data_IF_739582356916
#
_entry.id   IF_739582356916
#
_cell.length_a   1.000
_cell.length_b   1.000
_cell.length_c   1.000
_cell.angle_alpha   90.00
_cell.angle_beta   90.00
_cell.angle_gamma   90.00
#
_symmetry.space_group_name_H-M   'P 1'
#
loop_
_entity.id
_entity.type
_entity.pdbx_description
1 polymer ?
#
# COMPACT_ATOMS: atom_id res chain seq x y z
N UNK A 1 -9.32 -29.49 3.30
CA UNK A 1 -8.64 -30.25 2.34
C UNK A 1 -8.24 -29.92 0.69
N UNK A 2 -8.76 -28.61 0.30
CA UNK A 2 -9.61 -28.51 -0.73
C UNK A 2 -9.16 -27.93 -2.02
N UNK A 3 -7.97 -26.70 -1.16
CA UNK A 3 -7.10 -26.17 -2.26
C UNK A 3 -6.34 -27.28 -2.99
N UNK A 4 -5.77 -28.19 -2.37
CA UNK A 4 -4.74 -29.90 -2.71
C UNK A 4 -5.80 -30.19 -4.00
N UNK A 5 -7.76 -30.56 -3.87
CA UNK A 5 -7.52 -31.20 -4.70
C UNK A 5 -7.85 -30.25 -5.98
N UNK A 6 -7.90 -28.83 -5.58
CA UNK A 6 -8.47 -28.11 -7.05
C UNK A 6 -7.02 -27.95 -7.77
N UNK A 7 -5.83 -27.39 -7.09
CA UNK A 7 -4.55 -27.63 -7.44
C UNK A 7 -4.23 -29.04 -8.29
N UNK A 8 -4.65 -30.27 -7.80
CA UNK A 8 -4.56 -31.85 -8.77
C UNK A 8 -5.39 -31.28 -9.63
N UNK A 9 -6.48 -31.17 -9.75
CA UNK A 9 -7.68 -30.85 -11.00
C UNK A 9 -6.86 -30.03 -12.33
N UNK A 10 -5.91 -28.58 -11.67
CA UNK A 10 -5.47 -27.69 -12.43
C UNK A 10 -4.35 -28.48 -13.29
N UNK A 11 -3.40 -28.81 -12.25
CA UNK A 11 -1.77 -29.81 -13.11
C UNK A 11 -2.47 -30.91 -13.73
N UNK A 12 -3.72 -31.86 -13.36
CA UNK A 12 -3.97 -33.05 -13.73
C UNK A 12 -5.00 -32.18 -15.68
N UNK A 13 -5.23 -31.18 -15.62
CA UNK A 13 -5.82 -31.25 -16.79
C UNK A 13 -4.59 -30.25 -17.67
N UNK A 14 -3.80 -30.04 -16.97
CA UNK A 14 -2.45 -28.58 -18.16
C UNK A 14 -1.63 -30.28 -18.68
N UNK A 15 -1.09 -31.62 -18.08
CA UNK A 15 -1.02 -32.67 -18.35
C UNK A 15 -1.66 -33.18 -19.20
N UNK A 16 -3.01 -33.61 -19.09
CA UNK A 16 -3.92 -33.57 -20.48
C UNK A 16 -4.20 -33.21 -21.32
N UNK A 17 -4.18 -31.95 -21.76
CA UNK A 17 -4.06 -30.92 -22.37
C UNK A 17 -2.29 -31.00 -23.23
N UNK A 18 -1.58 -31.04 -22.87
CA UNK A 18 -0.12 -31.51 -23.27
C UNK A 18 0.28 -32.67 -24.31
N UNK A 19 -0.76 -34.37 -23.34
CA UNK A 19 -0.76 -35.58 -23.95
C UNK A 19 -1.52 -35.27 -25.35
N UNK A 20 -2.67 -34.61 -24.85
CA UNK A 20 -3.44 -34.22 -26.77
C UNK A 20 -2.48 -33.82 -27.52
N UNK A 21 -2.03 -32.49 -27.38
CA UNK A 21 -1.04 -31.76 -28.34
C UNK A 21 -0.18 -32.41 -29.02
N UNK A 22 0.46 -33.44 -28.24
CA UNK A 22 1.76 -34.27 -28.97
C UNK A 22 1.05 -35.83 -28.99
N UNK A 23 -0.34 -36.47 -29.03
CA UNK A 23 -1.28 -37.08 -29.54
C UNK A 23 -1.66 -36.63 -31.15
N UNK A 24 -2.24 -35.25 -30.97
CA UNK A 24 -2.57 -34.79 -32.48
C UNK A 24 -1.00 -34.98 -33.43
N UNK A 25 -0.18 -34.59 -33.36
CA UNK A 25 1.17 -34.34 -33.79
C UNK A 25 1.28 -35.67 -34.09
N UNK A 26 1.63 -36.76 -33.53
CA UNK A 26 1.78 -37.76 -33.53
C UNK A 26 0.84 -39.18 -34.38
N UNK A 27 0.13 -38.46 -34.48
CA UNK A 27 -1.49 -39.14 -35.29
C UNK A 27 -1.67 -40.55 -34.39
N UNK A 28 -1.89 -40.45 -33.55
CA UNK A 28 -1.88 -41.69 -32.44
C UNK A 28 -3.06 -42.06 -32.07
N UNK A 29 -4.24 -42.79 -31.46
CA UNK A 29 -5.33 -43.05 -31.64
C UNK A 29 -5.90 -42.15 -30.17
N UNK A 30 -6.49 -41.27 -30.30
CA UNK A 30 -7.64 -39.97 -29.19
C UNK A 30 -8.45 -41.04 -28.15
N UNK A 31 -8.86 -42.25 -28.57
CA UNK A 31 -9.95 -42.15 -27.57
C UNK A 31 -9.58 -42.61 -25.98
N UNK A 32 -8.28 -42.98 -25.57
CA UNK A 32 -8.39 -43.20 -24.58
C UNK A 32 -8.02 -41.95 -24.01
N UNK A 33 -7.39 -40.79 -24.61
CA UNK A 33 -7.12 -39.21 -24.16
C UNK A 33 -7.86 -38.71 -23.76
N UNK A 34 -9.42 -38.98 -24.41
CA UNK A 34 -10.17 -38.31 -24.55
C UNK A 34 -11.39 -38.36 -23.02
N UNK A 35 -10.98 -39.25 -22.86
CA UNK A 35 -11.49 -40.30 -21.75
C UNK A 35 -11.23 -39.92 -20.14
N UNK A 36 -9.51 -39.75 -20.71
CA UNK A 36 -9.05 -38.55 -19.43
C UNK A 36 -8.96 -37.39 -19.10
N UNK A 37 -9.26 -36.61 -20.17
CA UNK A 37 -9.99 -35.34 -20.35
C UNK A 37 -11.19 -35.48 -19.49
N UNK A 38 -12.07 -36.23 -19.54
CA UNK A 38 -13.44 -36.31 -19.12
C UNK A 38 -13.61 -36.80 -17.52
N UNK A 39 -12.69 -37.67 -17.37
CA UNK A 39 -12.52 -37.58 -15.67
C UNK A 39 -11.95 -36.87 -15.39
N UNK A 40 -10.66 -35.99 -15.41
CA UNK A 40 -10.59 -34.34 -14.99
C UNK A 40 -11.69 -33.29 -14.91
N UNK A 41 -12.12 -33.36 -15.79
CA UNK A 41 -13.11 -32.10 -15.65
C UNK A 41 -14.46 -32.51 -14.77
N UNK A 42 -14.67 -33.80 -14.50
CA UNK A 42 -15.74 -34.47 -13.60
C UNK A 42 -15.31 -33.84 -11.85
N UNK A 43 -13.62 -34.21 -11.88
CA UNK A 43 -13.37 -33.99 -10.25
C UNK A 43 -12.88 -32.58 -10.66
N UNK A 44 -12.99 -31.61 -11.66
CA UNK A 44 -12.76 -30.28 -11.29
C UNK A 44 -13.83 -29.44 -11.08
N UNK A 45 -15.10 -30.04 -11.79
CA UNK A 45 -16.48 -29.54 -11.59
C UNK A 45 -16.60 -29.78 -10.10
N UNK A 46 -16.81 -31.20 -9.40
CA UNK A 46 -16.88 -31.25 -7.71
C UNK A 46 -16.48 -30.56 -7.19
N UNK A 47 -14.96 -30.28 -7.38
CA UNK A 47 -14.05 -29.55 -6.56
C UNK A 47 -14.55 -28.22 -6.16
N UNK A 48 -15.17 -27.26 -7.26
CA UNK A 48 -16.04 -25.99 -7.63
C UNK A 48 -17.37 -26.02 -6.80
N UNK A 49 -17.80 -26.99 -6.74
CA UNK A 49 -19.08 -27.18 -6.65
C UNK A 49 -19.32 -27.86 -5.34
N UNK A 50 -18.71 -28.42 -4.17
CA UNK A 50 -18.27 -27.94 -2.86
C UNK A 50 -18.69 -26.85 -2.41
N UNK A 51 -19.57 -26.70 -1.41
CA UNK A 51 -19.92 -25.21 -0.40
C UNK A 51 -18.50 -25.40 0.21
N UNK A 52 -17.83 -24.13 0.51
CA UNK A 52 -16.98 -24.29 1.51
C UNK A 52 -17.86 -24.53 2.66
N UNK A 53 -17.20 -25.50 3.32
CA UNK A 53 -17.17 -26.06 4.86
C UNK A 53 -16.37 -25.41 5.79
N UNK A 54 -16.89 -24.89 6.47
CA UNK A 54 -16.34 -23.54 7.37
C UNK A 54 -15.00 -23.96 7.90
N UNK A 55 -13.62 -23.77 8.11
CA UNK A 55 -12.91 -24.41 8.90
C UNK A 55 -12.58 -23.25 9.71
N UNK A 56 -13.31 -23.50 11.22
CA UNK A 56 -13.38 -23.45 11.94
C UNK A 56 -12.80 -24.40 13.21
N UNK A 57 -12.23 -24.52 12.82
CA UNK A 57 -11.58 -24.47 14.53
C UNK A 57 -9.98 -25.54 14.76
N UNK A 58 -9.30 -24.32 15.11
CA UNK A 58 -8.27 -24.76 15.90
C UNK A 58 -7.15 -23.49 15.80
N UNK A 59 -7.02 -22.48 16.46
CA UNK A 59 -6.57 -21.62 17.37
C UNK A 59 -6.77 -20.36 17.67
N UNK A 60 -8.71 -20.51 18.24
CA UNK A 60 -8.19 -19.81 19.86
C UNK A 60 -8.37 -18.24 19.89
N UNK A 61 -9.12 -17.36 18.94
CA UNK A 61 -9.54 -16.34 19.63
C UNK A 61 -8.55 -14.55 18.81
N UNK A 62 -9.56 -14.18 18.14
CA UNK A 62 -10.03 -12.79 18.29
C UNK A 62 -11.33 -12.36 17.89
N UNK A 63 -12.40 -12.30 18.14
CA UNK A 63 -13.52 -11.58 17.82
C UNK A 63 -13.43 -10.66 17.00
N UNK A 64 -13.90 -10.76 15.81
CA UNK A 64 -13.69 -9.43 14.87
C UNK A 64 -15.41 -8.54 15.20
N UNK A 65 -14.96 -7.57 16.09
CA UNK A 65 -16.52 -7.25 15.95
C UNK A 65 -15.74 -5.79 15.24
N UNK A 66 -16.80 -5.59 13.89
CA UNK A 66 -16.95 -4.81 13.53
C UNK A 66 -16.74 -3.56 14.22
N UNK A 67 -15.00 -3.24 14.49
CA UNK A 67 -14.61 -1.71 15.09
C UNK A 67 -15.16 -0.47 13.95
N UNK A 68 -15.54 0.42 14.14
CA UNK A 68 -16.20 1.82 13.51
C UNK A 68 -14.53 2.49 13.88
N UNK A 69 -13.55 2.39 12.49
CA UNK A 69 -12.24 3.11 11.97
C UNK A 69 -11.97 4.85 13.17
N UNK A 70 -12.70 5.13 13.70
CA UNK A 70 -12.67 6.17 14.49
C UNK A 70 -12.04 6.38 16.25
N UNK A 71 -12.48 4.99 16.97
CA UNK A 71 -11.68 4.55 17.46
C UNK A 71 -10.31 3.84 17.81
N UNK A 72 -9.46 4.37 19.05
CA UNK A 72 -8.34 3.66 18.93
C UNK A 72 -8.24 2.26 19.16
N UNK A 73 -7.14 1.86 18.69
CA UNK A 73 -6.70 -0.16 18.94
C UNK A 73 -6.30 0.01 20.30
N UNK A 74 -6.06 -1.56 21.05
CA UNK A 74 -5.69 -1.71 21.87
C UNK A 74 -4.04 -1.59 21.43
N UNK A 75 -3.25 -1.39 20.66
CA UNK A 75 -2.00 -1.10 20.44
C UNK A 75 -1.50 0.28 20.22
N UNK A 76 -2.66 1.00 19.94
CA UNK A 76 -2.67 2.28 19.65
C UNK A 76 -2.59 2.90 21.35
N UNK A 77 -3.42 2.27 22.35
CA UNK A 77 -3.99 2.41 23.18
C UNK A 77 -2.53 2.20 24.17
N UNK A 78 -1.75 0.94 24.17
CA UNK A 78 -0.60 0.88 24.89
C UNK A 78 0.22 1.55 24.60
N UNK A 79 0.40 2.59 23.22
CA UNK A 79 1.40 3.25 23.13
C UNK A 79 0.97 4.59 24.12
N UNK A 80 -0.30 5.01 24.80
CA UNK A 80 -0.55 6.08 25.40
C UNK A 80 0.05 6.06 26.62
N UNK A 81 0.08 4.15 27.28
CA UNK A 81 0.87 4.47 28.64
C UNK A 81 2.49 4.30 28.68
N UNK A 82 3.45 4.62 27.63
CA UNK A 82 4.80 4.65 27.51
C UNK A 82 5.00 5.59 27.47
N UNK A 83 6.51 6.30 27.96
CA UNK A 83 7.10 7.59 27.67
C UNK A 83 7.61 8.06 26.61
N UNK A 84 7.96 9.27 25.82
CA UNK A 84 8.19 9.47 24.79
C UNK A 84 9.58 8.70 24.37
N UNK A 85 10.30 8.94 25.39
CA UNK A 85 11.79 8.70 25.27
C UNK A 85 12.37 7.05 24.97
N UNK A 86 10.86 6.05 25.43
CA UNK A 86 10.53 4.33 25.45
C UNK A 86 10.13 4.33 24.31
N UNK A 87 9.68 4.86 23.18
CA UNK A 87 8.87 4.53 22.49
C UNK A 87 10.04 4.47 21.03
N UNK A 88 9.71 3.51 20.76
CA UNK A 88 10.55 3.10 18.97
C UNK A 88 9.90 4.31 18.08
N UNK A 89 11.09 3.99 16.93
CA UNK A 89 10.29 5.18 15.73
C UNK A 89 9.22 4.65 15.18
N UNK A 90 8.70 3.64 15.40
CA UNK A 90 7.18 3.57 14.19
C UNK A 90 6.19 3.52 15.25
N UNK A 91 6.28 3.57 17.13
CA UNK A 91 5.05 3.92 18.09
C UNK A 91 5.68 5.50 17.73
N UNK A 92 6.47 6.10 17.89
CA UNK A 92 6.38 7.91 17.64
C UNK A 92 5.61 7.87 16.49
N UNK A 93 5.97 7.48 15.31
CA UNK A 93 5.07 7.61 14.04
C UNK A 93 3.47 7.66 14.63
N UNK A 94 2.71 6.18 15.13
CA UNK A 94 1.53 5.89 15.58
C UNK A 94 1.24 7.15 16.46
N UNK A 95 1.79 7.36 17.31
CA UNK A 95 1.78 8.98 18.29
C UNK A 95 1.30 10.05 17.50
N UNK A 96 1.76 10.37 16.40
CA UNK A 96 1.11 11.01 15.23
C UNK A 96 -0.52 10.45 14.69
N UNK A 97 -0.33 9.45 14.12
CA UNK A 97 -1.92 8.51 14.12
C UNK A 97 -2.85 8.88 15.11
N UNK A 98 -2.57 8.80 16.33
CA UNK A 98 -3.29 8.63 17.60
C UNK A 98 -3.49 10.60 17.60
N UNK A 99 -3.26 11.49 17.21
CA UNK A 99 -3.33 12.78 17.52
C UNK A 99 -4.39 13.08 16.25
N UNK A 100 -4.41 12.70 15.07
CA UNK A 100 -4.50 13.02 13.67
C UNK A 100 -6.15 12.30 14.08
N UNK A 101 -6.17 11.16 14.81
CA UNK A 101 -8.03 10.68 15.29
C UNK A 101 -8.35 11.21 16.55
N UNK A 102 -7.56 11.74 16.84
CA UNK A 102 -8.30 12.93 18.42
C UNK A 102 -8.76 14.18 17.80
N UNK A 103 -7.92 14.87 16.60
CA UNK A 103 -8.24 16.36 15.90
C UNK A 103 -9.36 15.73 14.92
N UNK A 104 -10.01 14.43 14.83
CA UNK A 104 -11.30 13.79 13.77
C UNK A 104 -11.95 13.03 14.88
N UNK A 105 -12.37 13.58 16.09
CA UNK A 105 -13.37 13.25 17.30
C UNK A 105 -13.36 11.95 17.74
N UNK A 106 -12.35 10.84 17.94
CA UNK A 106 -12.20 10.03 18.47
C UNK A 106 -12.13 10.42 19.94
N UNK A 107 -12.87 9.45 20.32
CA UNK A 107 -13.56 9.58 21.83
C UNK A 107 -12.31 8.81 23.00
N UNK A 108 -11.52 9.49 23.57
CA UNK A 108 -10.58 9.22 24.45
C UNK A 108 -10.94 9.47 26.26
N UNK A 109 -11.01 8.53 26.95
CA UNK A 109 -11.08 8.64 28.37
C UNK A 109 -10.47 9.45 29.13
N UNK A 110 -10.81 10.01 30.37
CA UNK A 110 -9.71 11.54 31.21
C UNK A 110 -8.66 10.50 31.26
N UNK A 111 -8.15 9.67 31.15
CA UNK A 111 -6.68 8.91 31.69
C UNK A 111 -5.60 8.84 30.39
N UNK A 112 -6.64 8.12 29.35
CA UNK A 112 -5.62 8.43 28.08
C UNK A 112 -5.71 9.96 27.77
N UNK A 113 -6.24 10.63 27.35
CA UNK A 113 -6.41 12.13 27.14
C UNK A 113 -4.90 12.90 28.01
N UNK A 114 -5.34 12.30 29.47
CA UNK A 114 -4.02 13.12 30.36
C UNK A 114 -2.17 12.54 29.69
N UNK A 115 -2.36 11.08 29.41
CA UNK A 115 -1.31 10.13 29.19
C UNK A 115 -0.61 10.95 27.45
N UNK A 116 -1.61 11.24 26.48
CA UNK A 116 -1.23 11.63 25.03
C UNK A 116 -0.96 12.99 25.71
N UNK A 117 -1.46 14.15 26.35
CA UNK A 117 -1.08 14.93 26.33
C UNK A 117 0.71 15.03 27.16
N UNK A 118 0.58 14.29 28.05
CA UNK A 118 2.12 13.67 28.77
C UNK A 118 2.64 13.83 27.82
N UNK A 119 2.86 12.36 26.54
CA UNK A 119 3.60 12.47 25.64
C UNK A 119 3.77 13.33 24.58
N UNK A 120 3.06 13.98 24.09
CA UNK A 120 3.46 14.99 23.30
C UNK A 120 4.34 16.34 24.04
N UNK A 121 4.20 16.72 25.54
CA UNK A 121 4.80 17.13 26.14
C UNK A 121 6.14 16.59 26.18
N UNK A 122 6.39 15.33 26.24
CA UNK A 122 7.60 15.14 26.04
C UNK A 122 8.46 14.85 25.05
N UNK A 123 7.51 14.82 23.97
CA UNK A 123 8.07 15.17 22.66
C UNK A 123 8.71 16.36 22.33
N UNK A 124 7.80 17.25 22.75
CA UNK A 124 8.75 19.24 22.66
C UNK A 124 9.54 19.10 23.70
N UNK A 125 10.01 18.36 24.27
CA UNK A 125 11.13 18.62 25.11
C UNK A 125 12.13 18.03 24.83
N UNK A 126 11.86 16.61 23.70
CA UNK A 126 12.83 16.00 23.25
C UNK A 126 13.56 16.45 21.84
N UNK A 127 12.81 17.06 21.13
CA UNK A 127 12.82 18.17 20.24
C UNK A 127 14.02 18.98 20.68
N UNK A 128 13.28 19.96 22.13
CA UNK A 128 14.44 20.90 22.11
C UNK A 128 15.55 21.01 22.31
N UNK A 129 15.67 19.67 22.89
CA UNK A 129 17.13 19.33 23.50
C UNK A 129 18.42 18.41 22.07
N UNK A 130 17.67 18.30 21.23
CA UNK A 130 18.15 17.58 19.92
C UNK A 130 19.82 18.85 19.69
N UNK A 131 20.93 18.36 19.49
CA UNK A 131 22.08 19.20 19.38
C UNK A 131 21.79 19.81 17.87
N UNK A 132 22.24 20.89 17.81
CA UNK A 132 22.08 21.49 16.66
C UNK A 132 22.79 21.31 14.82
N UNK A 133 23.38 20.08 15.12
CA UNK A 133 24.03 19.55 13.80
C UNK A 133 22.80 18.51 13.29
N UNK A 134 21.89 18.20 13.88
CA UNK A 134 20.42 17.65 13.17
C UNK A 134 19.59 18.29 13.12
N UNK A 135 19.53 19.48 13.28
CA UNK A 135 19.01 20.46 12.61
C UNK A 135 18.57 21.24 11.28
N UNK A 136 18.20 19.97 10.36
CA UNK A 136 18.25 20.44 9.07
C UNK A 136 17.06 19.38 8.14
N UNK A 137 15.51 19.82 9.20
CA UNK A 137 14.78 20.24 8.08
C UNK A 137 13.68 20.91 8.67
N UNK A 138 13.58 21.08 10.11
CA UNK A 138 12.29 21.59 10.91
C UNK A 138 12.27 22.93 11.21
N UNK A 139 12.47 24.02 10.30
CA UNK A 139 12.92 25.14 11.00
C UNK A 139 12.17 26.39 10.05
N UNK A 140 11.23 26.02 8.60
CA UNK A 140 11.10 27.07 7.93
C UNK A 140 9.01 26.96 7.89
N UNK A 141 8.46 26.32 8.58
CA UNK A 141 7.15 26.54 8.87
C UNK A 141 6.64 27.17 10.20
N UNK A 142 6.84 28.26 10.18
CA UNK A 142 5.73 29.15 11.27
C UNK A 142 6.27 30.84 11.47
N UNK A 143 5.80 31.07 10.23
CA UNK A 143 4.96 32.44 10.13
C UNK A 143 4.79 33.21 8.77
N UNK A 144 3.21 33.40 8.52
CA UNK A 144 3.13 34.29 7.99
C UNK A 144 1.15 33.97 8.51
N UNK A 145 0.46 34.78 9.15
CA UNK A 145 -0.87 35.13 9.31
C UNK A 145 -1.54 35.53 7.99
N UNK A 146 -3.03 34.39 7.85
CA UNK A 146 -3.99 35.19 7.66
C UNK A 146 -4.26 36.03 7.24
N UNK A 147 -4.33 35.47 5.31
CA UNK A 147 -5.25 36.19 4.86
C UNK A 147 -5.62 35.72 3.47
N UNK A 148 -6.85 34.66 3.44
CA UNK A 148 -7.53 34.31 2.31
C UNK A 148 -6.78 33.26 1.74
N UNK A 149 -7.09 31.77 2.05
CA UNK A 149 -7.77 30.16 1.22
C UNK A 149 -7.52 29.30 2.44
N UNK A 150 -8.91 28.67 2.23
CA UNK A 150 -8.60 27.32 3.10
C UNK A 150 -8.67 25.94 2.37
N UNK A 151 -9.00 25.82 1.27
CA UNK A 151 -9.55 24.89 0.45
C UNK A 151 -8.50 24.06 -0.35
N UNK A 152 -7.47 24.82 -0.23
CA UNK A 152 -6.13 24.13 -1.31
C UNK A 152 -5.35 23.36 -0.69
N UNK A 153 -4.79 23.85 0.87
CA UNK A 153 -4.00 23.12 1.64
C UNK A 153 -4.82 21.58 1.76
N UNK A 154 -5.90 21.70 2.17
CA UNK A 154 -6.41 20.20 2.49
C UNK A 154 -6.46 19.28 1.74
N UNK A 155 -6.98 19.89 0.29
CA UNK A 155 -7.34 18.69 -0.42
C UNK A 155 -5.71 18.14 -0.99
N UNK A 156 -4.65 19.29 -0.89
CA UNK A 156 -2.79 18.19 -1.08
C UNK A 156 -2.80 17.35 0.23
N UNK A 157 -3.45 17.35 1.05
CA UNK A 157 -3.33 16.82 2.49
C UNK A 157 -3.83 15.49 2.14
N UNK A 158 -5.23 15.64 1.37
CA UNK A 158 -5.81 14.36 1.19
C UNK A 158 -5.30 13.73 0.32
N UNK A 159 -4.51 14.33 -0.71
CA UNK A 159 -3.73 12.99 -1.89
C UNK A 159 -3.01 12.70 -1.01
N UNK A 160 -2.07 13.15 -0.21
CA UNK A 160 -0.90 12.76 0.21
C UNK A 160 -1.23 11.85 1.51
N UNK A 161 -2.16 11.89 2.22
CA UNK A 161 -2.94 10.80 3.10
C UNK A 161 -3.45 9.55 2.13
N UNK A 162 -3.81 9.78 0.87
CA UNK A 162 -4.93 8.59 0.11
C UNK A 162 -3.38 7.97 -0.07
N UNK A 163 -2.05 8.63 -0.25
CA UNK A 163 -0.87 7.64 -0.99
C UNK A 163 -0.07 6.80 0.52
N UNK A 164 -0.10 7.59 1.47
CA UNK A 164 0.49 7.13 2.69
C UNK A 164 -0.13 6.08 3.14
N UNK A 165 -1.72 5.99 3.37
CA UNK A 165 -2.41 4.95 3.54
C UNK A 165 -2.58 3.51 2.94
N UNK A 166 -1.99 3.87 1.57
CA UNK A 166 -2.07 2.77 0.55
C UNK A 166 -0.52 1.94 0.39
N UNK A 167 0.67 2.84 0.94
CA UNK A 167 1.78 2.34 1.11
C UNK A 167 1.67 1.42 2.40
N UNK A 168 0.96 1.97 3.59
CA UNK A 168 0.86 0.69 4.71
C UNK A 168 0.44 -0.36 4.53
N UNK A 169 -0.87 0.41 3.82
CA UNK A 169 -2.02 -0.77 3.95
C UNK A 169 -1.49 -2.28 2.97
N UNK A 170 -0.69 -1.60 1.88
CA UNK A 170 -0.23 -2.22 0.91
C UNK A 170 1.10 -3.26 1.10
N UNK A 171 1.41 -3.19 2.60
CA UNK A 171 2.66 -3.56 3.13
C UNK A 171 3.42 -3.77 1.82
N UNK A 172 4.34 -2.50 1.50
CA UNK A 172 5.05 -2.02 0.70
C UNK A 172 6.75 -2.54 1.53
N UNK A 173 7.05 -3.67 1.74
CA UNK A 173 7.97 -4.06 2.84
C UNK A 173 9.28 -3.61 2.41
N UNK A 174 9.61 -3.55 0.78
CA UNK A 174 11.20 -3.71 0.23
C UNK A 174 11.20 -1.62 -0.21
N UNK A 175 9.99 -1.10 0.08
CA UNK A 175 9.68 0.35 -0.48
C UNK A 175 9.90 1.12 1.09
N UNK A 176 11.16 1.95 1.28
CA UNK A 176 11.07 3.09 1.84
C UNK A 176 11.11 4.63 1.08
N UNK A 177 9.48 5.09 1.92
CA UNK A 177 8.88 6.91 1.48
C UNK A 177 9.65 7.33 1.95
N UNK A 178 10.61 8.06 0.95
CA UNK A 178 11.00 9.26 1.28
C UNK A 178 10.30 10.65 1.48
N UNK A 179 9.70 10.93 0.59
CA UNK A 179 9.05 12.50 0.37
C UNK A 179 8.22 12.07 -0.62
N UNK A 180 6.49 12.93 0.05
CA UNK A 180 5.53 12.70 -0.99
C UNK A 180 5.48 14.36 -1.84
N UNK A 181 5.16 14.65 -2.43
CA UNK A 181 5.50 16.21 -3.26
C UNK A 181 3.65 16.57 -3.97
N UNK A 182 2.91 16.91 -3.70
CA UNK A 182 1.38 17.62 -4.37
C UNK A 182 1.97 18.88 -5.04
N UNK A 183 1.79 19.33 -6.11
CA UNK A 183 1.84 20.27 -7.22
C UNK A 183 0.82 20.68 -7.75
N UNK A 184 0.48 21.92 -7.83
CA UNK A 184 -0.43 22.52 -8.61
C UNK A 184 -0.02 22.23 -10.46
N UNK A 185 -1.50 21.48 -11.21
CA UNK A 185 -0.92 21.12 -12.33
C UNK A 185 -1.25 22.61 -12.83
N UNK A 186 -0.34 24.09 -13.42
CA UNK A 186 -0.63 25.08 -13.85
C UNK A 186 -0.56 24.98 -15.10
N UNK A 187 -0.91 23.54 -16.08
CA UNK A 187 -0.60 23.69 -17.71
C UNK A 187 -2.29 22.85 -18.09
N UNK A 188 -3.00 24.27 -18.83
CA UNK A 188 -4.04 23.87 -19.66
C UNK A 188 -5.31 23.18 -19.46
N UNK A 189 -6.35 24.21 -18.32
CA UNK A 189 -7.78 23.89 -18.78
C UNK A 189 -8.32 22.60 -18.71
N UNK A 190 -8.05 21.43 -17.95
CA UNK A 190 -8.32 19.83 -17.94
C UNK A 190 -8.99 19.66 -16.99
N UNK A 191 -9.52 18.39 -16.87
CA UNK A 191 -9.16 17.62 -15.55
C UNK A 191 -8.07 17.41 -15.29
N UNK A 192 -7.79 17.65 -13.89
CA UNK A 192 -6.50 17.28 -13.24
C UNK A 192 -6.00 18.59 -12.76
N UNK A 193 -6.64 19.05 -11.77
CA UNK A 193 -5.69 20.01 -10.69
C UNK A 193 -4.25 20.09 -9.97
N UNK A 194 -4.00 18.65 -9.71
CA UNK A 194 -2.45 18.24 -9.50
C UNK A 194 -1.70 17.56 -9.92
N UNK A 195 -0.44 17.49 -9.64
CA UNK A 195 0.26 16.29 -10.15
C UNK A 195 1.41 15.95 -8.55
N UNK A 196 1.54 14.50 -8.81
CA UNK A 196 1.49 13.95 -7.35
C UNK A 196 3.29 13.53 -7.69
N UNK A 197 4.32 13.59 -7.30
CA UNK A 197 5.42 12.92 -6.76
C UNK A 197 6.02 12.33 -6.12
N UNK A 198 6.31 10.99 -5.83
CA UNK A 198 6.36 10.43 -4.79
C UNK A 198 7.97 9.54 -5.11
N UNK A 199 8.33 9.65 -3.80
CA UNK A 199 10.12 9.12 -3.68
C UNK A 199 10.31 8.15 -3.10
N UNK A 200 10.59 7.06 -3.22
CA UNK A 200 10.79 6.10 -2.64
C UNK A 200 12.49 5.27 -2.49
N UNK A 201 12.81 4.81 -1.78
CA UNK A 201 14.55 4.28 -1.75
C UNK A 201 14.40 2.73 -1.55
N UNK A 202 15.29 2.08 -2.44
CA UNK A 202 14.93 0.92 -2.48
C UNK A 202 16.59 0.21 -2.05
N UNK A 203 16.54 -0.33 -1.13
CA UNK A 203 17.81 -1.07 -0.16
C UNK A 203 17.84 -2.48 -0.07
N UNK A 204 16.79 -3.31 -1.20
CA UNK A 204 17.14 -4.90 -0.81
C UNK A 204 17.93 -5.36 -2.36
N UNK A 205 19.13 -5.92 -1.63
CA UNK A 205 19.78 -6.40 -2.68
C UNK A 205 19.05 -7.35 -3.12
N UNK A 206 19.22 -7.04 -4.39
CA UNK A 206 18.37 -7.90 -5.85
C UNK A 206 19.14 -7.77 -6.90
N UNK A 207 18.81 -8.32 -8.12
CA UNK A 207 19.25 -8.24 -10.04
C UNK A 207 18.25 -6.98 -10.14
N UNK A 208 19.10 -6.03 -11.00
CA UNK A 208 18.87 -5.07 -11.73
C UNK A 208 17.15 -5.57 -12.44
N UNK A 209 16.66 -6.56 -12.75
CA UNK A 209 15.40 -7.42 -13.16
C UNK A 209 14.87 -7.44 -12.19
N UNK A 210 14.82 -8.26 -11.35
CA UNK A 210 13.78 -8.47 -10.50
C UNK A 210 13.42 -7.12 -9.63
N UNK A 211 14.53 -6.68 -8.89
CA UNK A 211 14.48 -4.97 -8.59
C UNK A 211 13.43 -3.85 -9.51
N UNK A 212 13.84 -3.99 -11.06
CA UNK A 212 12.41 -3.56 -11.68
C UNK A 212 11.30 -3.71 -11.70
N UNK A 213 11.01 -5.47 -11.59
CA UNK A 213 9.55 -5.98 -11.59
C UNK A 213 8.77 -5.73 -9.97
N UNK A 214 9.57 -5.49 -9.12
CA UNK A 214 9.11 -4.98 -7.49
C UNK A 214 9.11 -3.37 -7.68
N UNK A 215 9.77 -2.48 -8.04
CA UNK A 215 9.59 -1.13 -8.22
C UNK A 215 8.46 -0.89 -9.31
N UNK A 216 7.92 -1.41 -9.78
CA UNK A 216 6.91 -1.60 -11.10
C UNK A 216 6.14 -1.63 -10.81
N UNK A 217 5.30 -3.19 -9.84
CA UNK A 217 4.59 -3.80 -9.07
C UNK A 217 3.99 -2.60 -7.92
N UNK A 218 5.10 -2.12 -7.18
CA UNK A 218 4.33 -1.06 -6.14
C UNK A 218 3.95 0.00 -7.39
N UNK A 219 4.34 0.83 -8.13
CA UNK A 219 4.67 1.79 -8.74
C UNK A 219 2.82 1.56 -9.36
N UNK A 220 2.80 0.43 -10.15
CA UNK A 220 1.46 0.39 -11.07
C UNK A 220 0.39 0.40 -9.92
N UNK A 221 0.65 -0.24 -8.54
CA UNK A 221 -0.77 -0.87 -7.76
C UNK A 221 -0.37 0.52 -6.99
N UNK A 222 0.47 1.85 -6.64
CA UNK A 222 0.17 2.94 -6.41
C UNK A 222 -0.78 3.74 -7.50
N UNK A 223 -0.05 3.58 -8.69
CA UNK A 223 -1.25 4.51 -9.21
C UNK A 223 -2.66 4.42 -9.60
N UNK A 224 -2.76 2.95 -9.70
CA UNK A 224 -4.12 2.39 -9.41
C UNK A 224 -5.27 2.47 -8.32
N UNK A 225 -4.36 2.79 -7.14
CA UNK A 225 -5.41 2.84 -5.92
C UNK A 225 -5.73 4.57 -5.97
N UNK A 226 -5.19 5.26 -6.68
CA UNK A 226 -5.57 6.49 -6.45
C UNK A 226 -7.08 6.62 -7.80
N UNK A 227 -7.32 6.40 -8.88
CA UNK A 227 -7.90 5.72 -9.67
C UNK A 227 -9.20 5.30 -8.85
N UNK A 228 -9.20 4.24 -8.02
CA UNK A 228 -9.81 2.99 -7.54
C UNK A 228 -10.48 4.09 -6.23
N UNK A 229 -9.19 5.08 -5.81
CA UNK A 229 -10.68 5.79 -4.38
C UNK A 229 -10.92 7.09 -5.24
N UNK A 230 -11.19 6.66 -6.19
CA UNK A 230 -11.88 8.31 -7.03
C UNK A 230 -11.26 9.67 -7.01
N UNK A 231 -9.64 10.02 -6.82
CA UNK A 231 -8.50 10.35 -6.88
C UNK A 231 -8.93 10.94 -8.36
N UNK A 232 -9.90 11.90 -8.98
CA UNK A 232 -9.54 12.28 -10.13
C UNK A 232 -8.86 13.73 -10.65
N UNK A 233 -8.74 14.32 -9.84
CA UNK A 233 -8.26 15.25 -9.91
C UNK A 233 -6.62 15.29 -9.91
N UNK A 234 -5.90 14.54 -9.47
CA UNK A 234 -4.43 14.00 -9.85
C UNK A 234 -4.52 13.98 -11.60
N UNK A 235 -4.13 15.08 -12.39
CA UNK A 235 -3.34 14.85 -13.73
C UNK A 235 -2.55 13.59 -13.80
N UNK A 236 -1.15 13.52 -13.41
CA UNK A 236 0.08 12.91 -13.43
C UNK A 236 0.89 12.13 -12.04
N UNK A 237 1.12 11.20 -12.13
CA UNK A 237 1.65 10.50 -10.89
C UNK A 237 3.01 10.25 -11.86
N UNK A 238 3.94 10.70 -11.08
CA UNK A 238 5.69 10.06 -11.65
C UNK A 238 5.92 9.69 -9.74
N UNK A 239 6.74 8.48 -9.87
CA UNK A 239 7.01 7.70 -8.89
C UNK A 239 8.54 7.34 -8.98
N UNK A 240 9.72 8.08 -8.51
CA UNK A 240 11.01 8.05 -8.13
C UNK A 240 11.22 6.70 -7.23
N UNK A 241 12.32 6.26 -7.78
CA UNK A 241 13.28 5.23 -6.67
C UNK A 241 14.77 5.41 -6.66
N UNK A 242 15.02 5.97 -5.97
CA UNK A 242 16.61 5.64 -5.69
C UNK A 242 17.20 3.71 -5.17
N UNK A 243 17.40 3.08 -6.35
CA UNK A 243 17.74 2.13 -6.07
C UNK A 243 19.48 1.62 -5.69
N UNK A 244 19.55 1.92 -4.48
CA UNK A 244 21.29 1.59 -3.49
C UNK A 244 21.41 0.88 -4.08
N UNK A 245 21.77 -0.44 -3.95
CA UNK A 245 22.53 -1.81 -4.23
C UNK A 245 22.54 -1.51 -6.07
N UNK A 246 21.98 -1.51 -6.93
CA UNK A 246 21.87 -0.98 -8.22
C UNK A 246 22.99 0.20 -8.56
N UNK A 247 22.89 1.31 -7.91
CA UNK A 247 23.36 2.57 -7.90
C UNK A 247 22.72 3.21 -8.79
N UNK A 248 21.67 3.18 -9.06
CA UNK A 248 20.61 3.86 -10.03
C UNK A 248 19.41 5.10 -9.58
N UNK A 249 18.80 5.50 -10.34
CA UNK A 249 17.68 5.82 -10.39
C UNK A 249 16.68 5.28 -11.31
N UNK A 250 15.24 4.98 -10.76
CA UNK A 250 14.28 4.38 -11.49
C UNK A 250 12.80 5.30 -11.67
N UNK A 251 12.63 5.78 -13.14
CA UNK A 251 11.11 6.29 -13.14
C UNK A 251 9.97 5.73 -13.30
N UNK A 252 8.82 5.85 -12.79
CA UNK A 252 7.78 5.23 -13.10
C UNK A 252 6.57 6.47 -13.46
N UNK A 253 6.06 7.06 -14.78
CA UNK A 253 5.38 7.91 -15.15
C UNK A 253 3.95 7.91 -15.36
N UNK A 254 3.02 7.79 -14.65
CA UNK A 254 1.52 7.55 -15.40
C UNK A 254 0.42 8.88 -15.28
N UNK A 255 -0.40 8.72 -16.23
CA UNK A 255 -0.88 10.12 -16.65
C UNK A 255 -2.65 9.20 -16.25
N UNK A 256 -2.84 10.60 -15.47
CA UNK A 256 -4.52 10.28 -16.13
C UNK A 256 -5.39 9.81 -16.82
N UNK A 257 -6.26 9.30 -17.53
CA UNK A 257 -7.31 9.05 -18.69
C UNK A 257 -7.91 8.23 -18.62
N UNK A 258 -9.67 8.43 -19.16
CA UNK A 258 -10.45 7.82 -19.15
C UNK A 258 -10.72 6.77 -18.07
N UNK A 259 -10.49 7.41 -16.60
CA UNK A 259 -10.96 6.93 -15.18
C UNK A 259 -9.68 6.08 -14.81
N UNK A 260 -8.87 6.04 -15.65
CA UNK A 260 -7.57 5.03 -14.96
C UNK A 260 -6.53 5.93 -15.25
N UNK A 261 -5.08 5.19 -14.51
CA UNK A 261 -3.85 5.77 -14.75
C UNK A 261 -2.85 4.96 -15.78
N UNK A 262 -2.61 5.55 -16.68
CA UNK A 262 -1.00 4.79 -17.61
C UNK A 262 -0.39 5.30 -17.97
N UNK A 263 0.76 3.79 -18.18
CA UNK A 263 2.49 4.45 -18.09
C UNK A 263 2.21 5.34 -19.00
N UNK A 264 2.94 6.12 -18.93
CA UNK A 264 3.49 7.25 -20.09
C UNK A 264 4.74 7.22 -20.25
N UNK A 265 5.83 7.14 -19.34
CA UNK A 265 6.82 6.91 -19.44
C UNK A 265 8.00 6.18 -18.42
N UNK A 266 8.75 5.13 -18.58
CA UNK A 266 9.68 4.42 -17.94
C UNK A 266 11.67 4.92 -18.17
N UNK A 267 11.94 5.36 -16.88
CA UNK A 267 13.53 5.98 -17.16
C UNK A 267 14.50 4.73 -16.03
N UNK A 268 15.43 4.47 -16.53
CA UNK A 268 16.18 3.77 -15.79
C UNK A 268 16.38 2.62 -15.44
N UNK A 269 15.31 2.03 -15.82
CA UNK A 269 14.98 0.51 -16.26
C UNK A 269 16.45 -0.64 -16.68
#
# INVERSE_FOLDING_TARGET
MDLLLFILGILGMVVCLILLLVSIVRKKPKKKLLIGLCACFIIFVIGVSMPESNFDDLNSKKEIETANEENLNEEELEILNKSYNDLTDMEKNQLIVIKSKMDNGATLNKEQRENLNKLLKEKEEYLANLPSDKKTNDKKEENKKIESQPIEEDRKSEIENAIKSRIDDGKYRTANLDKIIINENLGQGGEGTYIALVYFKFDIMNTRETGNKVMRMYSDDLAATLANKGIKDVAEIAIFWEDDYNKRNVKYAYEYKNGNFYVMDIAGE
#
